data_IF_770033794288
#
_entry.id   IF_770033794288
#
_cell.length_a   1.000
_cell.length_b   1.000
_cell.length_c   1.000
_cell.angle_alpha   90.00
_cell.angle_beta   90.00
_cell.angle_gamma   90.00
#
_symmetry.space_group_name_H-M   'P 1'
#
loop_
_entity.id
_entity.type
_entity.pdbx_description
1 polymer ?
#
# COMPACT_ATOMS: atom_id res chain seq x y z
N UNK A 1 7.95 -16.82 8.07
CA UNK A 1 8.48 -17.81 7.19
C UNK A 1 9.66 -18.52 8.38
N UNK A 2 10.33 -17.74 8.66
CA UNK A 2 11.64 -18.46 9.51
C UNK A 2 11.43 -19.09 10.76
N UNK A 3 10.26 -18.43 11.28
CA UNK A 3 9.67 -19.19 13.22
C UNK A 3 8.85 -20.29 12.84
N UNK A 4 8.04 -20.13 11.53
CA UNK A 4 7.23 -21.04 11.41
C UNK A 4 7.84 -22.01 10.63
N UNK A 5 8.82 -21.91 9.75
CA UNK A 5 9.71 -23.43 9.30
C UNK A 5 10.71 -23.75 10.42
N UNK A 6 10.89 -23.19 11.43
CA UNK A 6 11.76 -23.29 12.65
C UNK A 6 10.57 -24.60 13.99
N UNK A 7 9.27 -24.06 13.73
CA UNK A 7 8.48 -24.75 14.85
C UNK A 7 7.94 -26.34 13.62
N UNK A 8 8.00 -26.12 12.68
CA UNK A 8 7.79 -27.37 11.86
C UNK A 8 9.10 -27.93 11.78
N UNK A 9 9.81 -27.45 11.77
CA UNK A 9 11.50 -28.49 11.59
C UNK A 9 11.63 -29.19 13.37
N UNK A 10 11.26 -28.30 14.31
CA UNK A 10 11.49 -28.80 15.73
C UNK A 10 9.95 -30.13 15.71
N UNK A 11 9.50 -29.90 14.91
CA UNK A 11 8.12 -30.51 15.53
C UNK A 11 8.41 -32.21 14.70
N UNK A 12 8.84 -32.02 13.69
CA UNK A 12 9.35 -33.33 13.11
C UNK A 12 10.63 -33.84 13.64
N UNK A 13 11.70 -33.12 13.71
CA UNK A 13 12.71 -33.53 14.94
C UNK A 13 12.44 -34.19 16.03
N UNK A 14 11.78 -33.50 16.41
CA UNK A 14 11.81 -33.77 17.97
C UNK A 14 10.61 -35.63 18.30
N UNK A 15 9.84 -35.44 17.34
CA UNK A 15 8.84 -36.83 17.09
C UNK A 15 10.06 -37.71 16.64
N UNK A 16 11.08 -37.52 15.73
CA UNK A 16 11.92 -38.37 14.97
C UNK A 16 12.49 -39.12 15.99
N UNK A 17 13.14 -38.05 17.07
CA UNK A 17 14.10 -38.11 18.22
C UNK A 17 13.32 -38.31 19.54
N UNK A 18 12.14 -39.17 19.70
CA UNK A 18 11.42 -39.50 20.71
C UNK A 18 11.25 -38.22 21.84
N UNK A 19 11.22 -36.87 21.44
CA UNK A 19 11.68 -35.73 22.58
C UNK A 19 10.07 -34.94 22.67
N UNK A 20 9.52 -35.70 22.69
CA UNK A 20 7.98 -35.19 22.61
C UNK A 20 7.10 -36.22 23.42
N UNK A 21 6.32 -36.27 24.23
CA UNK A 21 5.58 -37.46 25.56
C UNK A 21 5.29 -38.67 24.53
N UNK A 22 3.79 -39.17 24.72
CA UNK A 22 3.40 -40.33 24.51
C UNK A 22 3.37 -40.45 22.35
N UNK A 23 3.92 -41.60 21.82
CA UNK A 23 4.16 -41.68 20.23
C UNK A 23 2.60 -42.31 19.85
N UNK A 24 1.49 -41.91 20.15
CA UNK A 24 0.39 -41.99 19.92
C UNK A 24 0.10 -41.45 18.83
N UNK A 25 -0.73 -42.38 18.03
CA UNK A 25 -1.17 -42.32 16.64
C UNK A 25 -1.99 -40.73 16.46
N UNK A 26 -2.37 -40.39 17.30
CA UNK A 26 -2.72 -38.77 17.31
C UNK A 26 -1.75 -37.91 17.20
N UNK A 27 -0.36 -38.13 17.72
CA UNK A 27 0.60 -37.25 17.89
C UNK A 27 1.16 -37.62 16.39
N UNK A 28 1.70 -38.66 16.06
CA UNK A 28 1.98 -38.85 14.64
C UNK A 28 1.28 -38.18 13.44
N UNK A 29 -0.34 -38.24 13.53
CA UNK A 29 -1.06 -37.49 12.53
C UNK A 29 -0.85 -35.35 12.48
N UNK A 30 -0.62 -35.72 13.92
CA UNK A 30 -0.27 -34.10 14.23
C UNK A 30 0.80 -33.30 13.32
N UNK A 31 1.90 -33.92 13.80
CA UNK A 31 3.22 -34.00 13.18
C UNK A 31 3.68 -34.47 11.97
N UNK A 32 2.70 -35.08 11.21
CA UNK A 32 1.97 -35.49 9.50
C UNK A 32 2.03 -33.79 8.86
N UNK A 33 0.25 -33.36 9.64
CA UNK A 33 -0.24 -32.43 9.47
C UNK A 33 1.13 -31.01 9.52
N UNK A 34 1.26 -30.47 10.66
CA UNK A 34 2.19 -29.70 10.72
C UNK A 34 3.09 -29.61 9.45
N UNK A 35 4.03 -31.00 8.91
CA UNK A 35 4.39 -31.20 8.02
C UNK A 35 3.73 -30.64 7.07
N UNK A 36 2.95 -31.25 6.07
CA UNK A 36 2.39 -31.16 4.62
C UNK A 36 1.54 -29.88 4.70
N UNK A 37 1.42 -28.69 6.15
CA UNK A 37 0.84 -27.46 6.05
C UNK A 37 1.97 -26.36 5.67
N UNK A 38 3.50 -26.75 6.45
CA UNK A 38 4.17 -25.81 6.03
C UNK A 38 5.07 -25.66 4.57
N UNK A 39 4.87 -26.97 4.02
CA UNK A 39 5.32 -27.03 2.87
C UNK A 39 4.15 -26.45 1.71
N UNK A 40 3.18 -26.86 2.06
CA UNK A 40 1.70 -26.25 1.46
C UNK A 40 1.88 -24.49 1.16
N UNK A 41 2.30 -24.04 2.48
CA UNK A 41 2.29 -22.80 2.86
C UNK A 41 3.44 -22.15 2.54
N UNK A 42 4.63 -22.72 2.32
CA UNK A 42 5.84 -22.21 1.80
C UNK A 42 5.55 -22.13 -0.19
N UNK A 43 4.95 -23.49 -0.55
CA UNK A 43 4.68 -23.14 -2.10
C UNK A 43 3.72 -22.49 -2.48
N UNK A 44 2.58 -22.09 -1.45
CA UNK A 44 1.80 -20.73 -1.74
C UNK A 44 2.34 -19.11 -1.75
N UNK A 45 3.24 -19.36 -0.63
CA UNK A 45 3.76 -17.75 -0.64
C UNK A 45 4.81 -17.13 -1.46
N UNK A 46 5.81 -18.34 -1.88
CA UNK A 46 6.48 -18.74 -3.24
C UNK A 46 5.16 -18.27 -5.25
N UNK A 47 4.63 -19.27 -5.02
CA UNK A 47 3.58 -18.98 -6.05
C UNK A 47 3.34 -17.44 -5.93
N UNK A 48 2.65 -17.09 -4.65
CA UNK A 48 1.89 -15.55 -4.61
C UNK A 48 2.90 -14.41 -4.70
N UNK A 49 4.02 -14.55 -4.35
CA UNK A 49 5.13 -13.64 -4.62
C UNK A 49 6.00 -13.36 -6.34
N UNK A 50 5.69 -15.08 -6.70
CA UNK A 50 6.38 -14.84 -8.43
C UNK A 50 5.23 -14.16 -9.56
N UNK A 51 4.04 -14.48 -8.95
CA UNK A 51 2.99 -14.30 -9.85
C UNK A 51 1.95 -12.91 -9.34
N UNK A 52 1.95 -12.75 -8.72
CA UNK A 52 1.62 -11.24 -7.79
C UNK A 52 0.02 -11.27 -8.17
N UNK A 53 -0.47 -12.79 -7.84
CA UNK A 53 -1.83 -12.81 -7.78
C UNK A 53 -2.32 -13.86 -6.67
N UNK A 54 -2.97 -12.97 -5.83
CA UNK A 54 -3.90 -13.77 -4.66
C UNK A 54 -4.53 -14.78 -5.25
N UNK A 55 -4.87 -15.92 -4.39
CA UNK A 55 -6.25 -16.80 -4.87
C UNK A 55 -6.81 -16.80 -3.58
N UNK A 56 -8.69 -16.02 -3.66
CA UNK A 56 -9.11 -15.35 -2.95
C UNK A 56 -9.75 -16.45 -1.30
N UNK A 57 -10.17 -17.72 -2.23
CA UNK A 57 -9.89 -18.77 -1.50
C UNK A 57 -9.30 -19.49 -1.18
N UNK A 58 -7.71 -19.71 -0.98
CA UNK A 58 -7.21 -20.14 0.13
C UNK A 58 -6.76 -19.13 0.90
N UNK A 59 -6.33 -17.42 0.49
CA UNK A 59 -6.57 -16.86 1.79
C UNK A 59 -7.21 -16.78 2.81
N UNK A 60 -8.71 -16.76 2.04
CA UNK A 60 -9.51 -17.00 3.52
C UNK A 60 -9.47 -18.24 4.48
N UNK A 61 -8.93 -19.29 3.51
CA UNK A 61 -8.87 -20.64 4.86
C UNK A 61 -7.21 -20.36 5.39
N UNK A 62 -6.53 -19.33 5.05
CA UNK A 62 -5.41 -19.44 5.97
C UNK A 62 -5.38 -19.20 7.28
N UNK A 63 -6.65 -18.23 7.96
CA UNK A 63 -6.30 -18.54 9.26
C UNK A 63 -7.25 -19.74 9.92
N UNK A 64 -7.66 -20.37 9.46
CA UNK A 64 -8.56 -21.21 9.68
C UNK A 64 -7.18 -22.63 9.72
N UNK A 65 -6.35 -22.83 8.90
CA UNK A 65 -5.15 -23.56 8.21
C UNK A 65 -4.29 -23.45 9.50
N UNK A 66 -3.41 -22.06 9.89
CA UNK A 66 -2.83 -21.56 10.80
C UNK A 66 -3.20 -22.36 12.51
N UNK A 67 -4.38 -21.71 12.43
CA UNK A 67 -5.09 -22.14 13.86
C UNK A 67 -4.99 -23.41 14.10
N UNK A 68 -5.33 -24.48 12.89
CA UNK A 68 -5.34 -25.80 13.09
C UNK A 68 -3.96 -26.82 13.65
N UNK A 69 -2.61 -25.98 12.48
CA UNK A 69 -1.36 -25.81 12.81
C UNK A 69 -1.15 -25.92 14.43
N UNK A 70 -0.87 -24.51 14.56
CA UNK A 70 -0.96 -24.54 16.21
C UNK A 70 -1.38 -25.26 17.10
N UNK A 71 -2.32 -25.93 16.69
CA UNK A 71 -3.78 -26.78 17.75
C UNK A 71 -2.87 -28.15 17.76
N UNK A 72 -2.53 -28.25 16.69
CA UNK A 72 -1.81 -29.68 16.37
C UNK A 72 -0.51 -29.57 17.07
N UNK A 73 0.41 -28.66 17.18
CA UNK A 73 1.71 -28.61 17.96
C UNK A 73 1.52 -28.61 18.99
N UNK A 74 0.14 -28.48 19.87
CA UNK A 74 -0.26 -28.73 21.24
C UNK A 74 -0.29 -30.08 21.87
N UNK A 75 -1.11 -30.59 20.36
CA UNK A 75 -1.58 -31.73 20.54
C UNK A 75 0.17 -33.01 20.74
N UNK A 76 0.73 -32.52 20.03
CA UNK A 76 2.10 -33.17 20.03
C UNK A 76 3.05 -32.96 21.34
N UNK A 77 2.85 -31.64 21.61
CA UNK A 77 3.45 -31.13 23.29
C UNK A 77 3.05 -31.77 24.40
N UNK A 78 1.86 -32.32 24.49
CA UNK A 78 1.21 -33.24 25.39
C UNK A 78 0.73 -32.03 26.48
N UNK A 79 1.50 -31.27 26.98
CA UNK A 79 1.45 -30.15 27.84
C UNK A 79 0.67 -29.51 28.04
N UNK A 80 -0.75 -29.37 28.91
CA UNK A 80 -1.52 -28.07 28.83
C UNK A 80 -1.14 -26.98 29.58
N UNK A 81 0.32 -26.71 30.09
CA UNK A 81 0.77 -25.52 30.19
C UNK A 81 2.23 -25.18 29.38
N UNK A 82 2.16 -26.12 28.19
CA UNK A 82 3.32 -25.85 27.58
C UNK A 82 3.63 -24.06 26.89
N UNK A 83 4.48 -23.31 27.08
CA UNK A 83 4.59 -21.70 25.97
C UNK A 83 3.66 -21.80 24.65
N UNK A 84 3.66 -22.53 24.15
CA UNK A 84 2.88 -22.90 23.12
C UNK A 84 2.08 -22.12 22.47
N UNK A 85 0.91 -22.43 23.65
CA UNK A 85 -0.21 -21.66 23.38
C UNK A 85 -0.04 -19.94 23.22
N UNK A 86 1.34 -19.71 23.42
CA UNK A 86 1.98 -18.31 23.15
C UNK A 86 1.62 -18.04 21.43
N UNK A 87 1.82 -19.32 20.15
CA UNK A 87 1.86 -19.29 18.71
C UNK A 87 0.54 -18.72 18.34
N UNK A 88 -0.63 -18.64 19.59
CA UNK A 88 -1.98 -18.36 18.94
C UNK A 88 -1.96 -16.36 19.09
N UNK A 89 -0.81 -16.20 19.82
CA UNK A 89 -0.70 -14.48 20.00
C UNK A 89 -0.19 -13.93 18.97
N UNK A 90 0.70 -14.82 18.23
CA UNK A 90 1.52 -14.57 17.26
C UNK A 90 0.09 -14.42 16.29
N UNK A 91 -0.35 -15.23 16.30
CA UNK A 91 -1.46 -15.34 15.10
C UNK A 91 -2.40 -14.05 15.11
N UNK A 92 -2.97 -13.65 15.95
CA UNK A 92 -3.80 -12.66 16.66
C UNK A 92 -2.65 -11.22 16.15
N UNK A 93 -1.85 -10.93 16.39
CA UNK A 93 -0.87 -9.70 16.50
C UNK A 93 -0.69 -9.94 14.39
N UNK A 94 -0.45 -11.17 13.78
CA UNK A 94 -0.16 -11.39 12.39
C UNK A 94 -1.28 -10.78 11.70
N UNK A 95 -2.83 -11.11 12.05
CA UNK A 95 -4.06 -10.51 11.36
C UNK A 95 -4.35 -9.12 11.79
N UNK A 96 -3.87 -8.79 12.99
CA UNK A 96 -4.46 -7.44 13.29
C UNK A 96 -3.92 -6.54 12.34
N UNK A 97 -3.05 -6.94 11.57
CA UNK A 97 -1.98 -5.94 10.70
C UNK A 97 -2.99 -6.10 9.82
N UNK A 98 -3.72 -7.07 8.78
CA UNK A 98 -4.04 -7.37 7.63
C UNK A 98 -5.54 -7.05 7.60
N UNK A 99 -6.45 -7.59 9.15
CA UNK A 99 -7.74 -7.85 8.55
C UNK A 99 -8.21 -6.56 9.63
N UNK A 100 -9.73 -6.05 9.71
CA UNK A 100 -10.38 -5.09 9.84
C UNK A 100 -11.34 -5.42 10.36
N UNK A 101 -11.76 -4.49 11.68
CA UNK A 101 -13.86 -4.18 12.20
C UNK A 101 -14.28 -5.92 12.23
N UNK A 102 -14.98 -6.07 11.43
CA UNK A 102 -15.68 -7.22 11.98
C UNK A 102 -14.91 -8.62 11.21
N UNK A 103 -13.94 -8.63 10.26
CA UNK A 103 -13.64 -9.61 10.21
C UNK A 103 -12.26 -10.04 11.00
N UNK A 104 -11.77 -9.23 11.37
CA UNK A 104 -10.75 -9.15 12.61
C UNK A 104 -11.40 -10.07 14.14
N UNK A 105 -12.69 -9.29 14.27
CA UNK A 105 -13.36 -9.59 15.69
C UNK A 105 -13.49 -11.23 15.30
N UNK A 106 -14.54 -11.56 13.95
CA UNK A 106 -14.82 -13.55 14.24
C UNK A 106 -13.12 -13.86 13.73
N UNK A 107 -12.21 -13.29 13.41
CA UNK A 107 -11.23 -14.25 13.12
C UNK A 107 -10.70 -14.67 14.40
N UNK A 108 -10.26 -13.38 15.27
CA UNK A 108 -9.95 -13.63 17.23
C UNK A 108 -10.81 -14.33 17.94
N UNK A 109 -12.25 -14.28 17.54
CA UNK A 109 -13.52 -15.17 18.30
C UNK A 109 -12.99 -16.23 17.91
N UNK A 110 -12.62 -16.54 16.93
CA UNK A 110 -12.49 -18.14 16.57
C UNK A 110 -11.32 -19.05 17.14
N UNK A 111 -9.86 -17.84 16.73
CA UNK A 111 -9.09 -17.93 17.54
C UNK A 111 -9.06 -18.32 19.11
N UNK A 112 -9.80 -17.62 19.83
CA UNK A 112 -9.62 -17.75 21.42
C UNK A 112 -10.82 -18.81 21.65
N UNK A 113 -11.81 -19.17 21.16
CA UNK A 113 -12.48 -20.85 21.24
C UNK A 113 -12.07 -21.67 20.74
N UNK A 114 -10.51 -21.71 19.92
CA UNK A 114 -10.45 -22.68 19.11
C UNK A 114 -9.72 -23.16 20.89
N UNK A 115 -8.45 -21.75 21.00
CA UNK A 115 -7.79 -22.12 22.41
C UNK A 115 -8.23 -22.28 23.61
N UNK A 116 -9.74 -22.25 23.72
CA UNK A 116 -10.52 -22.44 25.11
C UNK A 116 -10.37 -24.06 24.92
N UNK A 117 -11.06 -24.59 23.41
CA UNK A 117 -11.47 -26.32 23.08
C UNK A 117 -10.48 -27.09 23.15
N UNK A 118 -9.25 -26.69 22.72
CA UNK A 118 -7.60 -27.23 22.86
C UNK A 118 -7.11 -27.58 24.58
N UNK A 119 -7.13 -26.24 25.01
CA UNK A 119 -7.27 -26.40 26.89
C UNK A 119 -7.60 -27.16 27.12
N UNK A 120 -8.77 -27.16 26.78
CA UNK A 120 -10.00 -27.68 27.53
C UNK A 120 -9.94 -29.66 27.65
N UNK A 121 -9.63 -29.77 26.03
CA UNK A 121 -9.38 -31.47 25.69
C UNK A 121 -7.87 -31.75 26.10
N UNK A 122 -6.94 -30.98 26.32
CA UNK A 122 -5.61 -31.31 26.72
C UNK A 122 -5.89 -31.47 28.44
N UNK A 123 -6.11 -30.83 29.10
CA UNK A 123 -6.34 -30.60 30.77
C UNK A 123 -7.46 -32.11 31.02
N UNK A 124 -8.28 -31.99 29.90
CA UNK A 124 -9.02 -33.26 30.34
C UNK A 124 -8.08 -34.86 30.34
N UNK A 125 -7.19 -34.96 29.02
CA UNK A 125 -6.45 -36.02 28.53
C UNK A 125 -5.76 -36.37 30.06
N UNK A 126 -5.54 -35.24 30.01
CA UNK A 126 -3.86 -35.75 31.59
C UNK A 126 -4.46 -35.35 32.68
N UNK A 127 -6.22 -35.66 32.96
CA UNK A 127 -6.34 -35.93 34.21
C UNK A 127 -7.24 -34.90 34.74
N UNK A 128 -7.13 -33.98 34.53
CA UNK A 128 -7.01 -32.12 35.27
C UNK A 128 -8.76 -31.81 34.87
N UNK A 129 -9.06 -30.89 35.24
CA UNK A 129 -10.26 -30.04 35.14
C UNK A 129 -10.44 -29.43 34.12
N UNK A 130 -11.08 -29.42 32.79
CA UNK A 130 -10.88 -28.78 31.62
C UNK A 130 -11.07 -27.28 31.75
N UNK A 131 -11.51 -26.55 32.96
CA UNK A 131 -10.91 -25.16 33.17
C UNK A 131 -10.70 -25.13 34.54
N UNK A 132 -9.40 -24.39 34.76
CA UNK A 132 -8.77 -24.12 36.01
C UNK A 132 -8.48 -22.82 36.15
N UNK A 133 -7.68 -22.25 36.52
CA UNK A 133 -7.19 -20.84 37.25
C UNK A 133 -6.06 -20.68 35.81
N UNK A 134 -5.26 -21.65 35.17
CA UNK A 134 -4.10 -21.00 34.47
C UNK A 134 -4.73 -21.18 33.32
N UNK A 135 -5.90 -21.81 32.80
CA UNK A 135 -6.29 -21.48 31.40
C UNK A 135 -6.82 -20.49 31.76
N UNK A 136 -8.31 -19.64 32.39
CA UNK A 136 -8.54 -18.84 32.38
C UNK A 136 -7.73 -17.52 32.34
N UNK A 137 -6.63 -18.19 33.09
CA UNK A 137 -5.35 -16.92 32.86
C UNK A 137 -5.27 -16.75 31.91
N UNK A 138 -4.53 -17.61 30.97
CA UNK A 138 -4.13 -17.89 29.30
C UNK A 138 -5.37 -16.91 28.56
N UNK A 139 -6.66 -17.77 29.01
CA UNK A 139 -7.72 -17.00 28.44
C UNK A 139 -8.06 -15.14 28.08
N UNK A 140 -7.88 -15.26 29.52
CA UNK A 140 -8.14 -13.47 29.79
C UNK A 140 -6.64 -12.49 28.63
N UNK A 141 -5.19 -13.51 29.29
CA UNK A 141 -3.92 -12.55 28.65
C UNK A 141 -4.49 -12.59 26.73
N UNK A 142 -5.00 -13.84 26.38
CA UNK A 142 -5.11 -13.90 24.69
C UNK A 142 -5.96 -12.73 24.26
N UNK A 143 -7.17 -12.73 25.13
CA UNK A 143 -8.48 -11.23 25.04
C UNK A 143 -8.40 -10.11 24.84
N UNK A 144 -7.53 -10.04 26.31
CA UNK A 144 -6.52 -8.62 26.26
C UNK A 144 -5.40 -8.24 24.95
N UNK A 145 -4.82 -9.59 24.47
CA UNK A 145 -3.38 -9.20 23.23
C UNK A 145 -4.36 -9.06 21.97
N UNK A 146 -5.53 -9.95 21.75
CA UNK A 146 -6.03 -9.35 20.89
C UNK A 146 -6.68 -8.04 20.64
N UNK A 147 -7.15 -7.35 21.89
CA UNK A 147 -7.75 -6.35 21.92
C UNK A 147 -6.52 -5.03 21.81
N UNK A 148 -5.26 -5.19 22.17
CA UNK A 148 -4.05 -4.46 22.18
C UNK A 148 -2.94 -4.80 20.66
N UNK A 149 -3.90 -5.87 20.12
CA UNK A 149 -3.42 -5.95 18.89
C UNK A 149 -4.68 -5.38 18.19
N UNK A 150 -5.95 -5.37 18.25
CA UNK A 150 -6.45 -4.45 17.50
C UNK A 150 -5.99 -3.20 17.18
N UNK A 151 -5.99 -2.52 18.11
CA UNK A 151 -5.71 -0.98 18.60
C UNK A 151 -4.45 -0.64 18.14
N UNK A 152 -3.14 -1.11 18.25
CA UNK A 152 -1.92 -1.23 17.64
C UNK A 152 -1.90 -1.56 15.98
N UNK A 153 -2.87 -2.36 15.27
CA UNK A 153 -3.11 -2.36 14.35
C UNK A 153 -3.61 -1.49 13.41
N UNK A 154 -4.41 -1.00 14.46
CA UNK A 154 -5.19 0.53 13.90
C UNK A 154 -4.75 1.79 13.42
N UNK A 155 -3.68 1.81 14.83
CA UNK A 155 -2.04 2.87 15.27
C UNK A 155 -1.52 2.84 13.80
N UNK A 156 -0.76 1.85 13.56
CA UNK A 156 -0.17 1.76 12.50
C UNK A 156 -0.97 1.71 11.30
N UNK A 157 -2.02 1.60 10.98
CA UNK A 157 -2.52 1.40 9.26
C UNK A 157 -2.81 3.14 9.55
N UNK A 158 -3.07 4.01 10.43
CA UNK A 158 -3.04 5.71 9.88
C UNK A 158 -1.79 6.43 10.06
N UNK A 159 -0.83 5.85 10.82
CA UNK A 159 0.23 6.22 10.62
C UNK A 159 1.07 5.76 9.73
N UNK A 160 0.69 4.35 8.33
CA UNK A 160 0.52 4.33 6.75
C UNK A 160 0.10 5.56 6.53
N UNK A 161 -1.26 5.48 6.40
CA UNK A 161 -1.71 6.27 5.80
C UNK A 161 -1.09 7.79 5.44
N UNK A 162 -1.08 8.54 6.59
CA UNK A 162 0.01 9.70 7.05
C UNK A 162 1.26 9.69 6.47
N UNK A 163 1.90 8.69 6.69
CA UNK A 163 3.41 8.88 5.74
C UNK A 163 3.22 8.60 4.17
N UNK A 164 1.90 8.16 3.61
CA UNK A 164 1.99 7.81 2.56
C UNK A 164 1.49 8.79 1.74
N UNK A 165 0.57 9.88 2.41
CA UNK A 165 -0.09 11.23 2.34
C UNK A 165 1.15 12.14 2.21
N UNK A 166 1.44 12.15 3.31
CA UNK A 166 3.09 13.10 3.36
C UNK A 166 4.27 13.08 2.54
N UNK A 167 4.55 11.25 1.76
CA UNK A 167 4.95 10.92 0.83
C UNK A 167 4.39 11.44 -0.54
N UNK A 168 3.64 11.22 -0.72
CA UNK A 168 2.76 11.81 -2.25
C UNK A 168 1.85 13.21 -2.57
N UNK A 169 1.75 13.92 -1.56
CA UNK A 169 1.30 14.89 -1.81
C UNK A 169 2.34 16.14 -1.67
N UNK A 170 1.97 17.66 -2.10
CA UNK A 170 2.94 18.44 -1.63
C UNK A 170 2.31 19.34 -0.86
N UNK A 171 2.52 19.34 0.45
CA UNK A 171 1.30 19.75 2.00
C UNK A 171 1.52 21.33 1.85
N UNK A 172 1.80 21.86 0.69
CA UNK A 172 1.18 23.50 0.84
C UNK A 172 0.07 23.67 0.01
N UNK A 173 0.37 22.97 -1.03
CA UNK A 173 -1.04 23.01 -2.29
C UNK A 173 -1.66 22.23 -2.27
N UNK A 174 -1.71 20.86 -1.76
CA UNK A 174 -2.64 19.78 -1.47
C UNK A 174 -3.00 18.70 -2.71
N UNK A 175 -1.86 19.20 -3.71
CA UNK A 175 -1.65 18.56 -5.26
C UNK A 175 -0.87 17.13 -4.81
N UNK A 176 -0.69 16.35 -5.66
CA UNK A 176 -0.04 14.75 -5.69
C UNK A 176 1.81 15.80 -6.23
N UNK A 177 2.14 15.16 -5.64
CA UNK A 177 4.06 15.92 -5.71
C UNK A 177 4.52 15.00 -6.68
N UNK A 178 5.61 15.29 -7.53
CA UNK A 178 6.40 15.06 -8.83
C UNK A 178 6.36 13.65 -8.62
N UNK A 179 7.05 12.42 -7.54
CA UNK A 179 6.93 11.23 -6.85
C UNK A 179 5.78 10.61 -7.36
N UNK A 180 4.70 10.77 -6.89
CA UNK A 180 3.24 10.19 -7.29
C UNK A 180 2.29 10.25 -8.61
N UNK A 181 2.58 11.80 -8.65
CA UNK A 181 2.65 11.79 -10.13
C UNK A 181 3.26 11.01 -11.55
N UNK A 182 4.37 10.69 -11.36
CA UNK A 182 5.42 9.67 -12.05
C UNK A 182 4.82 8.54 -11.97
N UNK A 183 4.71 8.09 -10.94
CA UNK A 183 3.73 6.59 -10.32
C UNK A 183 2.99 6.43 -11.05
N UNK A 184 1.91 7.12 -10.79
CA UNK A 184 0.48 7.23 -11.93
C UNK A 184 0.83 7.32 -12.89
N UNK A 185 1.01 8.01 -13.54
CA UNK A 185 1.38 8.24 -15.03
C UNK A 185 2.00 6.31 -15.64
N UNK A 186 2.76 6.30 -14.70
CA UNK A 186 3.84 5.02 -14.92
C UNK A 186 2.55 3.52 -15.18
N UNK A 187 1.85 3.92 -14.28
CA UNK A 187 0.72 2.57 -13.99
C UNK A 187 -0.74 2.62 -15.34
N UNK A 188 -0.79 3.98 -16.05
CA UNK A 188 -1.83 4.32 -16.38
C UNK A 188 -1.14 4.46 -18.03
N UNK A 189 0.11 4.48 -18.09
CA UNK A 189 0.56 4.46 -19.33
C UNK A 189 1.02 2.93 -19.93
N UNK A 190 -0.64 2.25 -20.33
CA UNK A 190 -0.39 1.11 -21.03
C UNK A 190 0.08 1.77 -22.37
N UNK A 191 0.95 0.93 -23.50
CA UNK A 191 1.49 1.12 -24.48
C UNK A 191 0.73 1.89 -25.89
N UNK A 192 -0.79 1.23 -25.37
CA UNK A 192 -1.43 1.55 -26.92
C UNK A 192 -2.49 2.43 -26.23
N UNK A 193 -2.44 3.60 -24.92
CA UNK A 193 -3.41 4.82 -25.04
C UNK A 193 -2.24 5.53 -25.02
N UNK A 194 -2.40 6.55 -26.35
CA UNK A 194 -1.36 7.65 -25.73
C UNK A 194 -1.80 9.16 -24.76
N UNK A 195 -0.92 9.74 -24.66
CA UNK A 195 -1.38 10.66 -23.59
C UNK A 195 -0.43 12.24 -24.00
N UNK A 196 -0.84 13.24 -23.08
CA UNK A 196 -0.10 14.59 -23.43
C UNK A 196 -0.17 14.75 -21.97
N UNK A 197 1.33 15.71 -22.26
CA UNK A 197 2.00 16.23 -20.96
C UNK A 197 2.34 17.76 -20.65
N UNK A 198 1.29 18.48 -19.99
CA UNK A 198 1.59 19.92 -20.05
C UNK A 198 2.65 20.01 -18.89
N UNK A 199 3.75 20.95 -19.21
CA UNK A 199 4.75 21.33 -18.21
C UNK A 199 4.51 22.95 -18.00
N UNK A 200 4.31 23.39 -16.87
CA UNK A 200 3.92 24.41 -16.64
C UNK A 200 4.80 25.43 -15.73
N UNK A 201 4.95 26.87 -15.78
CA UNK A 201 5.56 26.83 -14.45
C UNK A 201 4.95 28.85 -14.07
N UNK A 202 4.85 29.38 -13.40
CA UNK A 202 4.42 30.38 -12.99
C UNK A 202 5.80 31.20 -13.10
N UNK A 203 5.30 32.21 -13.91
CA UNK A 203 6.03 33.42 -15.01
C UNK A 203 6.31 34.37 -13.64
N UNK A 204 7.44 35.03 -13.78
CA UNK A 204 7.86 36.10 -12.48
C UNK A 204 8.00 36.04 -11.27
N UNK A 205 7.59 34.52 -10.64
CA UNK A 205 7.59 34.01 -9.29
C UNK A 205 8.58 34.62 -8.43
N UNK A 206 9.48 34.42 -8.81
CA UNK A 206 11.39 35.12 -7.85
C UNK A 206 10.70 36.41 -7.79
N UNK A 207 10.15 37.30 -8.83
CA UNK A 207 9.69 38.79 -8.29
C UNK A 207 9.11 38.98 -7.56
N UNK A 208 7.73 38.17 -7.72
CA UNK A 208 6.55 38.12 -7.10
C UNK A 208 7.03 38.28 -5.16
N UNK A 209 8.07 37.03 -5.21
CA UNK A 209 8.42 36.42 -4.05
C UNK A 209 9.21 37.71 -3.41
N UNK A 210 10.18 38.53 -4.20
CA UNK A 210 10.73 39.36 -3.88
C UNK A 210 10.38 40.89 -3.40
N UNK A 211 8.97 41.20 -3.81
CA UNK A 211 8.56 42.16 -4.16
C UNK A 211 7.68 42.44 -2.63
N UNK A 212 6.69 41.05 -2.23
CA UNK A 212 6.03 40.99 -1.38
C UNK A 212 6.01 39.84 -0.40
N UNK A 213 7.16 39.34 -0.89
CA UNK A 213 7.64 38.01 0.54
C UNK A 213 6.70 36.82 0.05
N UNK A 214 7.85 35.97 0.91
CA UNK A 214 7.62 34.07 0.92
C UNK A 214 6.39 33.84 0.73
N UNK A 215 5.44 34.23 1.82
CA UNK A 215 4.14 33.79 2.41
C UNK A 215 3.17 34.41 1.24
N UNK A 216 2.78 35.61 0.36
CA UNK A 216 2.46 35.60 -0.56
C UNK A 216 2.58 34.98 -1.77
N UNK A 217 3.56 34.53 -2.15
CA UNK A 217 3.92 33.45 -2.96
C UNK A 217 3.77 32.30 -2.58
N UNK A 218 3.21 32.07 -1.53
CA UNK A 218 2.82 30.55 -1.27
C UNK A 218 0.98 30.46 -1.06
N UNK A 219 0.56 31.79 -0.94
CA UNK A 219 -0.76 32.37 -1.36
C UNK A 219 -0.98 32.06 -2.94
N UNK A 220 0.04 32.49 -4.04
CA UNK A 220 -0.19 32.75 -5.14
C UNK A 220 -0.22 30.89 -5.35
N UNK A 221 0.96 30.00 -5.01
CA UNK A 221 0.71 28.78 -5.25
C UNK A 221 -0.75 27.76 -4.88
N UNK A 222 -0.62 28.07 -3.78
CA UNK A 222 -2.09 27.45 -3.18
C UNK A 222 -3.53 28.07 -4.40
N UNK A 223 -3.70 29.17 -5.11
CA UNK A 223 -4.28 29.82 -5.40
C UNK A 223 -4.25 29.05 -7.21
N UNK A 224 -2.72 29.36 -7.76
CA UNK A 224 -2.89 28.62 -8.85
C UNK A 224 -3.22 27.33 -8.78
N UNK A 225 -2.79 26.17 -7.75
CA UNK A 225 -3.14 25.16 -7.65
C UNK A 225 -4.75 24.96 -7.73
N UNK A 226 -5.60 25.54 -7.07
CA UNK A 226 -6.95 25.30 -7.14
C UNK A 226 -7.56 26.22 -8.72
N UNK A 227 -6.91 26.89 -9.15
CA UNK A 227 -7.41 27.71 -10.26
C UNK A 227 -7.16 26.10 -11.43
N UNK A 228 -6.14 25.63 -11.36
CA UNK A 228 -5.75 24.38 -12.40
C UNK A 228 -6.33 23.05 -11.88
N UNK A 229 -7.00 22.86 -10.61
CA UNK A 229 -7.59 21.82 -10.47
C UNK A 229 -9.17 21.83 -10.92
N UNK A 230 -9.37 23.33 -11.04
CA UNK A 230 -11.11 23.61 -11.21
C UNK A 230 -11.22 23.28 -12.94
N UNK A 231 -9.79 23.28 -13.57
CA UNK A 231 -9.99 23.87 -14.92
C UNK A 231 -9.41 22.25 -15.62
N UNK A 232 -9.74 21.56 -15.57
CA UNK A 232 -9.10 19.97 -15.99
C UNK A 232 -10.25 19.13 -15.71
N UNK A 233 -10.42 17.78 -16.48
CA UNK A 233 -11.87 17.21 -16.36
C UNK A 233 -11.06 16.14 -15.16
N UNK A 234 -12.46 15.26 -14.98
CA UNK A 234 -11.96 13.97 -14.16
C UNK A 234 -11.30 13.04 -14.99
N UNK A 235 -10.28 12.42 -14.62
CA UNK A 235 -9.46 11.68 -14.71
C UNK A 235 -7.91 12.21 -15.00
N UNK A 236 -7.95 13.31 -15.25
CA UNK A 236 -6.50 14.17 -15.87
C UNK A 236 -5.40 13.90 -14.54
N UNK A 237 -4.22 13.60 -14.67
CA UNK A 237 -3.01 14.05 -12.93
C UNK A 237 -2.94 15.11 -13.38
N UNK A 238 -3.11 16.36 -11.91
CA UNK A 238 -2.30 17.11 -12.04
C UNK A 238 -1.26 17.36 -10.56
N UNK A 239 -0.28 17.54 -10.70
CA UNK A 239 0.86 17.48 -9.57
C UNK A 239 1.78 19.28 -9.48
N UNK A 240 1.91 19.10 -8.27
CA UNK A 240 3.16 20.39 -8.01
C UNK A 240 4.49 19.11 -8.54
N UNK A 241 4.99 19.68 -9.49
CA UNK A 241 6.62 19.39 -9.80
C UNK A 241 7.39 19.82 -9.44
N UNK A 242 8.14 20.91 -8.96
CA UNK A 242 8.56 21.69 -8.52
C UNK A 242 8.92 23.03 -7.80
N UNK A 243 9.35 23.55 -7.54
CA UNK A 243 9.33 25.26 -6.92
C UNK A 243 7.59 26.14 -7.50
N UNK A 244 7.87 26.27 -8.51
CA UNK A 244 6.42 27.03 -9.06
C UNK A 244 6.54 26.09 -10.06
N UNK A 245 6.66 25.36 -10.27
CA UNK A 245 6.43 23.91 -11.75
C UNK A 245 5.04 23.29 -10.94
N UNK A 246 4.66 23.53 -12.35
CA UNK A 246 2.98 22.33 -12.26
C UNK A 246 3.14 21.59 -13.46
N UNK A 247 2.52 20.73 -13.22
CA UNK A 247 2.23 19.66 -14.70
C UNK A 247 1.36 18.84 -14.40
N UNK A 248 0.20 18.51 -15.78
CA UNK A 248 -0.98 17.85 -16.02
C UNK A 248 -0.71 16.54 -16.82
N UNK A 249 -0.83 15.25 -16.92
CA UNK A 249 -1.14 14.61 -17.98
C UNK A 249 -2.37 14.17 -18.13
N UNK A 250 -2.77 14.09 -19.64
CA UNK A 250 -4.43 13.89 -20.18
C UNK A 250 -3.99 12.61 -21.00
N UNK A 251 -4.33 11.54 -20.34
CA UNK A 251 -4.59 10.05 -20.92
C UNK A 251 -5.47 10.01 -22.07
N UNK A 252 -5.17 9.97 -23.22
CA UNK A 252 -6.28 9.75 -24.40
C UNK A 252 -5.80 11.44 -25.44
N UNK A 253 -5.64 11.64 -24.84
CA UNK A 253 -5.78 13.71 -25.41
C UNK A 253 -4.38 13.50 -26.49
N UNK A 254 -5.24 13.96 -27.36
CA UNK A 254 -4.58 14.26 -28.70
C UNK A 254 -4.07 15.65 -28.44
N UNK A 255 -3.12 16.34 -29.52
CA UNK A 255 -2.38 17.41 -29.37
C UNK A 255 -3.19 18.39 -29.17
N UNK A 256 -4.53 18.49 -30.19
CA UNK A 256 -5.76 19.92 -30.39
C UNK A 256 -6.06 19.83 -29.46
N UNK A 257 -7.04 18.72 -28.34
CA UNK A 257 -7.08 18.32 -27.08
C UNK A 257 -6.29 19.04 -26.15
N UNK A 258 -4.95 18.55 -26.39
CA UNK A 258 -3.97 19.06 -25.13
C UNK A 258 -3.75 20.70 -25.07
N UNK A 259 -4.00 21.50 -26.26
CA UNK A 259 -3.22 22.57 -26.44
C UNK A 259 -4.82 23.49 -26.39
N UNK A 260 -6.06 23.20 -26.24
CA UNK A 260 -7.16 23.67 -25.83
C UNK A 260 -7.26 23.62 -24.23
N UNK A 261 -6.48 22.56 -23.68
CA UNK A 261 -6.74 22.76 -22.19
C UNK A 261 -5.68 23.38 -22.20
N UNK A 262 -4.21 23.67 -22.47
CA UNK A 262 -3.21 24.60 -22.12
C UNK A 262 -3.42 25.66 -22.10
N UNK A 263 -4.42 26.09 -23.31
CA UNK A 263 -4.95 27.71 -23.36
C UNK A 263 -6.04 27.96 -22.43
N UNK A 264 -6.79 27.21 -22.07
CA UNK A 264 -7.39 27.82 -20.99
C UNK A 264 -7.35 27.23 -19.15
N UNK A 265 -6.18 26.64 -19.44
CA UNK A 265 -5.56 26.90 -17.47
C UNK A 265 -4.44 27.84 -17.74
N UNK A 266 -4.00 28.66 -18.84
CA UNK A 266 -2.98 29.83 -19.21
C UNK A 266 -4.06 31.17 -18.85
N UNK A 267 -5.18 30.90 -19.20
CA UNK A 267 -6.18 32.33 -19.37
C UNK A 267 -6.75 31.89 -18.25
N UNK A 268 -6.99 31.09 -17.69
CA UNK A 268 -7.94 31.03 -16.01
C UNK A 268 -7.07 31.56 -14.94
N UNK A 269 -5.26 31.22 -15.12
CA UNK A 269 -4.36 31.22 -14.38
C UNK A 269 -4.32 32.92 -14.44
N UNK A 270 -4.01 33.80 -15.45
CA UNK A 270 -3.98 34.84 -15.93
C UNK A 270 -5.00 35.76 -15.43
N UNK A 271 -5.94 35.16 -15.53
CA UNK A 271 -7.28 35.87 -15.13
C UNK A 271 -7.66 35.90 -13.35
N UNK A 272 -7.45 34.50 -12.41
CA UNK A 272 -8.04 34.82 -11.45
C UNK A 272 -7.15 34.27 -10.40
N UNK A 273 -5.45 35.01 -10.87
CA UNK A 273 -4.33 34.95 -10.27
C UNK A 273 -3.35 36.03 -10.34
N UNK A 274 -2.76 36.86 -9.51
CA UNK A 274 -1.56 38.17 -9.78
C UNK A 274 -0.68 37.77 -10.67
N UNK A 275 -0.28 36.42 -11.53
CA UNK A 275 0.62 35.74 -12.39
C UNK A 275 -0.06 35.21 -13.76
N UNK A 276 0.50 35.17 -14.39
CA UNK A 276 0.62 34.29 -16.04
C UNK A 276 1.40 32.78 -15.29
N UNK A 277 0.97 31.96 -16.14
CA UNK A 277 2.23 30.79 -16.33
C UNK A 277 2.34 31.03 -17.98
N UNK A 278 3.15 30.09 -18.14
CA UNK A 278 3.71 29.63 -19.15
C UNK A 278 3.78 28.26 -19.55
N UNK A 279 3.53 27.72 -20.60
CA UNK A 279 3.07 26.55 -20.43
C UNK A 279 3.96 25.65 -22.04
N UNK A 280 4.78 24.38 -21.86
CA UNK A 280 5.13 23.12 -22.86
C UNK A 280 4.37 22.46 -22.81
N UNK A 281 3.80 22.04 -23.75
CA UNK A 281 2.50 21.08 -24.31
C UNK A 281 3.37 19.80 -25.36
N UNK A 282 3.52 18.39 -25.03
CA UNK A 282 4.15 17.67 -25.75
C UNK A 282 2.97 16.22 -25.62
N UNK A 283 2.95 15.48 -26.66
CA UNK A 283 2.40 14.37 -26.90
C UNK A 283 2.67 13.37 -26.75
N UNK A 284 2.91 12.22 -26.54
CA UNK A 284 3.73 11.43 -26.62
C UNK A 284 3.62 10.18 -28.00
N UNK A 285 4.85 10.45 -28.16
CA UNK A 285 5.01 9.63 -29.87
C UNK A 285 4.75 8.28 -29.47
N UNK A 286 4.63 6.65 -30.10
CA UNK A 286 4.88 5.61 -30.40
C UNK A 286 6.28 5.22 -29.95
N UNK A 287 6.73 4.67 -29.17
CA UNK A 287 8.02 4.15 -28.79
C UNK A 287 8.35 5.19 -27.82
N UNK A 288 7.85 6.67 -27.46
CA UNK A 288 8.80 7.23 -26.52
C UNK A 288 8.30 6.78 -25.03
N UNK A 289 9.61 6.80 -24.16
CA UNK A 289 9.54 6.57 -22.63
C UNK A 289 8.98 8.19 -22.17
N UNK A 290 8.33 7.99 -20.61
CA UNK A 290 8.06 8.57 -19.92
C UNK A 290 8.83 10.02 -20.21
N UNK A 291 10.45 9.76 -20.30
CA UNK A 291 11.38 10.73 -19.61
C UNK A 291 11.25 11.15 -21.01
N UNK A 292 10.96 10.65 -22.12
CA UNK A 292 11.30 11.71 -23.20
C UNK A 292 9.95 12.55 -23.41
N UNK A 293 8.79 12.50 -23.57
CA UNK A 293 7.83 13.44 -22.98
C UNK A 293 7.88 14.36 -22.35
N UNK A 294 8.36 13.94 -21.24
CA UNK A 294 8.42 15.02 -19.94
C UNK A 294 9.50 15.98 -20.18
N UNK A 295 10.96 15.34 -20.82
CA UNK A 295 12.02 16.25 -21.23
C UNK A 295 11.50 17.08 -22.49
N UNK A 296 10.76 16.87 -23.46
CA UNK A 296 10.06 17.35 -24.62
C UNK A 296 9.36 18.59 -24.36
N UNK A 297 8.35 18.16 -23.12
CA UNK A 297 7.05 19.19 -22.84
C UNK A 297 7.97 20.05 -22.01
N UNK A 298 9.14 20.16 -20.84
CA UNK A 298 10.34 20.77 -20.71
C UNK A 298 10.97 21.89 -21.23
N UNK A 299 11.29 21.26 -22.13
CA UNK A 299 12.28 21.73 -23.54
C UNK A 299 11.69 23.55 -23.81
N UNK A 300 9.94 23.19 -24.34
CA UNK A 300 8.97 23.84 -24.72
C UNK A 300 8.72 24.82 -23.91
N UNK A 301 8.43 24.64 -22.32
CA UNK A 301 8.07 25.43 -21.71
C UNK A 301 9.52 26.43 -21.31
N UNK A 302 10.40 25.87 -21.27
CA UNK A 302 11.80 27.08 -21.69
C UNK A 302 11.67 27.93 -22.52
N UNK A 303 11.59 27.33 -23.84
CA UNK A 303 11.19 27.91 -24.84
C UNK A 303 10.23 29.07 -24.70
N UNK A 304 9.24 29.00 -24.18
CA UNK A 304 7.54 29.74 -23.76
C UNK A 304 8.12 30.97 -23.04
N UNK A 305 9.40 30.54 -21.69
CA UNK A 305 9.91 31.02 -20.89
C UNK A 305 10.73 32.22 -21.66
N UNK A 306 11.13 31.61 -22.36
CA UNK A 306 12.49 33.02 -23.41
C UNK A 306 11.56 33.78 -24.41
N UNK A 307 10.40 33.57 -24.77
CA UNK A 307 9.84 33.79 -25.80
C UNK A 307 8.79 35.03 -25.53
N UNK A 308 8.51 35.56 -24.27
CA UNK A 308 7.57 36.74 -24.11
C UNK A 308 6.73 36.15 -22.83
N UNK A 309 6.96 35.06 -22.58
CA UNK A 309 6.53 34.27 -21.19
C UNK A 309 4.60 34.46 -22.19
N UNK A 310 3.67 33.81 -20.75
CA UNK A 310 1.93 33.85 -20.92
C UNK A 310 1.98 33.13 -22.11
N UNK A 311 2.20 32.38 -22.67
CA UNK A 311 2.35 31.94 -23.60
C UNK A 311 2.30 29.84 -23.53
N UNK A 312 1.69 29.22 -24.51
CA UNK A 312 1.59 27.74 -25.13
C UNK A 312 2.58 27.54 -25.56
N UNK A 313 3.67 26.91 -25.80
CA UNK A 313 4.62 26.16 -26.81
C UNK A 313 4.45 25.44 -27.15
N UNK A 314 4.12 24.12 -28.17
CA UNK A 314 3.87 22.60 -28.96
C UNK A 314 5.46 22.41 -29.70
N UNK A 315 5.28 20.79 -30.20
CA UNK A 315 5.89 20.29 -31.31
C UNK A 315 4.50 19.38 -32.02
N UNK A 316 4.78 19.87 -33.36
CA UNK A 316 3.98 18.70 -34.36
C UNK A 316 4.11 17.33 -33.55
N UNK A 317 3.36 16.73 -33.39
CA UNK A 317 3.79 15.23 -33.37
C UNK A 317 4.82 14.86 -34.52
N UNK A 318 5.81 14.11 -34.40
CA UNK A 318 6.30 13.53 -35.45
C UNK A 318 6.07 12.03 -35.71
N UNK A 319 4.98 12.37 -37.08
CA UNK A 319 4.59 11.04 -38.11
C UNK A 319 5.79 10.24 -37.94
N UNK A 320 5.66 8.68 -37.16
CA UNK A 320 7.05 7.78 -37.36
C UNK A 320 6.71 7.76 -39.32
N UNK A 321 7.62 7.54 -39.86
CA UNK A 321 7.42 7.26 -40.98
C UNK A 321 7.52 5.95 -41.58
#
# INVERSE_FOLDING_TARGET
>A
MALQGTIAAFSVAGELLGWFGDHSAASRAAVAWIAVYHIFRVAYVVRRRATHRPVRAIEALIPLLDVSCISSGWIVLGNPLSPFWAAYLYALVGYARRMHGWEFARTAAFILVNLAVAQGVTAWRAGGAPVNADQATMLVIAATMASLAHKVGAGWREAERQARALAETDPLTGLPNRRHFLSQLELRADADFGYAVLMMDIDDFKRLNDEHGHLHGDAVLERVAGVLRANIREGDLLARYGGEEFVVAMPGADLAQALQVAERLRAAVERDTPSSISVGCAVRAPGETLDDVLRRADDLLLFAKRTGKNVVRWEPTRRSA
#
